data_IF_263880445179
#
_entry.id   IF_263880445179
#
_cell.length_a   1.000
_cell.length_b   1.000
_cell.length_c   1.000
_cell.angle_alpha   90.00
_cell.angle_beta   90.00
_cell.angle_gamma   90.00
#
_symmetry.space_group_name_H-M   'P 1'
#
loop_
_entity.id
_entity.type
_entity.pdbx_description
1 polymer ?
#
# COMPACT_ATOMS: atom_id res chain seq x y z
N UNK A 1 -5.28 -30.58 5.87
CA UNK A 1 -5.37 -29.43 6.57
C UNK A 1 -5.20 -28.45 5.44
N UNK A 2 -4.47 -28.43 4.58
CA UNK A 2 -4.18 -27.47 3.56
C UNK A 2 -5.39 -27.18 2.28
N UNK A 3 -5.70 -28.66 2.20
CA UNK A 3 -7.05 -28.70 1.05
C UNK A 3 -8.07 -28.00 1.55
N UNK A 4 -8.77 -27.91 2.65
CA UNK A 4 -9.69 -27.35 3.51
C UNK A 4 -9.43 -25.99 3.31
N UNK A 5 -8.67 -24.94 4.14
CA UNK A 5 -7.56 -23.49 3.76
C UNK A 5 -7.99 -23.08 2.17
N UNK A 6 -7.75 -24.09 1.52
CA UNK A 6 -7.43 -23.55 0.02
C UNK A 6 -9.08 -23.39 -0.86
N UNK A 7 -10.24 -24.61 -0.50
CA UNK A 7 -11.47 -24.08 -0.54
C UNK A 7 -11.96 -23.06 0.16
N UNK A 8 -11.65 -22.78 1.10
CA UNK A 8 -12.06 -21.40 1.93
C UNK A 8 -11.78 -20.36 0.93
N UNK A 9 -10.22 -19.92 0.92
CA UNK A 9 -9.70 -19.08 0.21
C UNK A 9 -10.33 -18.90 -0.92
N UNK A 10 -10.72 -19.86 -1.96
CA UNK A 10 -11.22 -19.65 -3.31
C UNK A 10 -12.71 -19.14 -3.12
N UNK A 11 -13.21 -19.63 -1.64
CA UNK A 11 -14.94 -19.07 -1.46
C UNK A 11 -15.14 -17.85 -1.35
N UNK A 12 -13.91 -17.16 -0.77
CA UNK A 12 -13.86 -15.54 0.04
C UNK A 12 -13.12 -14.84 -1.82
N UNK A 13 -12.06 -15.20 -2.23
CA UNK A 13 -11.37 -14.46 -3.10
C UNK A 13 -12.35 -14.16 -4.26
N UNK A 14 -13.05 -15.39 -4.67
CA UNK A 14 -14.11 -15.49 -6.24
C UNK A 14 -15.29 -14.24 -6.13
N UNK A 15 -15.60 -13.75 -5.15
CA UNK A 15 -16.56 -13.10 -5.00
C UNK A 15 -15.87 -11.79 -4.73
N UNK A 16 -15.21 -11.62 -3.99
CA UNK A 16 -14.47 -10.05 -4.40
C UNK A 16 -13.59 -9.98 -5.62
N UNK A 17 -13.30 -10.43 -6.61
CA UNK A 17 -12.85 -10.38 -7.61
C UNK A 17 -14.03 -10.15 -8.51
N UNK A 18 -15.09 -10.69 -8.88
CA UNK A 18 -16.48 -10.89 -9.30
C UNK A 18 -17.02 -9.24 -8.89
N UNK A 19 -17.03 -8.76 -7.37
CA UNK A 19 -17.57 -7.73 -7.45
C UNK A 19 -16.64 -6.62 -7.73
N UNK A 20 -15.33 -6.31 -7.36
CA UNK A 20 -14.46 -5.25 -8.16
C UNK A 20 -14.71 -5.35 -9.43
N UNK A 21 -14.48 -6.36 -10.60
CA UNK A 21 -14.95 -6.32 -11.63
C UNK A 21 -16.41 -5.58 -12.36
N UNK A 22 -17.41 -6.00 -11.84
CA UNK A 22 -18.30 -5.31 -11.34
C UNK A 22 -18.73 -3.77 -11.32
N UNK A 23 -18.15 -3.61 -10.45
CA UNK A 23 -17.49 -1.95 -9.80
C UNK A 23 -17.33 -1.28 -10.85
N UNK A 24 -16.16 -1.47 -11.50
CA UNK A 24 -15.93 -0.81 -12.32
C UNK A 24 -16.57 -0.34 -13.63
N UNK A 25 -17.36 -1.55 -13.85
CA UNK A 25 -17.95 -1.04 -15.19
C UNK A 25 -19.46 -0.42 -15.05
N UNK A 26 -20.13 0.04 -13.62
CA UNK A 26 -20.63 0.24 -12.69
C UNK A 26 -20.20 1.85 -13.08
N UNK A 27 -19.24 2.25 -12.62
CA UNK A 27 -18.84 3.65 -12.84
C UNK A 27 -18.72 3.81 -14.23
N UNK A 28 -18.15 2.89 -15.29
CA UNK A 28 -18.20 4.37 -16.33
C UNK A 28 -19.90 3.79 -17.12
N UNK A 29 -20.50 2.97 -16.78
CA UNK A 29 -22.26 3.19 -16.91
C UNK A 29 -23.13 4.29 -16.44
N UNK A 30 -22.72 4.60 -15.37
CA UNK A 30 -23.73 6.10 -14.19
C UNK A 30 -22.87 7.32 -15.12
N UNK A 31 -21.78 7.25 -16.21
CA UNK A 31 -21.60 8.66 -17.31
C UNK A 31 -22.49 8.92 -18.00
N UNK A 32 -23.62 7.70 -18.11
CA UNK A 32 -24.92 7.53 -19.20
C UNK A 32 -25.64 7.21 -18.18
N UNK A 33 -26.90 7.93 -18.17
CA UNK A 33 -27.81 7.86 -16.98
C UNK A 33 -28.81 6.58 -16.86
N UNK A 34 -29.16 6.66 -15.73
CA UNK A 34 -30.43 5.82 -15.06
C UNK A 34 -30.29 5.51 -13.91
N UNK A 35 -30.99 6.46 -12.71
CA UNK A 35 -31.21 5.66 -11.44
C UNK A 35 -32.72 4.97 -11.05
N UNK A 36 -32.39 4.77 -9.61
CA UNK A 36 -33.53 4.12 -9.28
C UNK A 36 -34.00 2.83 -9.25
N UNK A 37 -33.76 1.97 -9.11
CA UNK A 37 -33.98 0.37 -8.54
C UNK A 37 -32.75 -0.44 -7.94
N UNK A 38 -32.01 -0.20 -7.69
CA UNK A 38 -30.18 -0.77 -7.39
C UNK A 38 -30.15 -1.03 -5.74
N UNK A 39 -30.61 0.12 -5.34
CA UNK A 39 -30.07 0.51 -4.06
C UNK A 39 -30.43 -0.65 -2.82
N UNK A 40 -31.32 -1.58 -2.97
CA UNK A 40 -31.37 -2.54 -2.06
C UNK A 40 -30.51 -3.75 -1.95
N UNK A 41 -30.58 -4.32 -3.35
CA UNK A 41 -29.53 -5.49 -3.56
C UNK A 41 -28.04 -5.38 -3.51
N UNK A 42 -27.91 -3.79 -3.95
CA UNK A 42 -26.51 -3.43 -3.39
C UNK A 42 -25.76 -3.32 -2.09
N UNK A 43 -26.65 -2.87 -1.48
CA UNK A 43 -26.91 -2.97 0.22
C UNK A 43 -26.18 -4.24 0.80
N UNK A 44 -27.01 -5.45 0.50
CA UNK A 44 -26.66 -6.59 0.79
C UNK A 44 -25.73 -7.10 0.51
N UNK A 45 -25.07 -7.23 -1.06
CA UNK A 45 -24.20 -7.27 -2.00
C UNK A 45 -22.58 -6.79 -1.08
N UNK A 46 -22.87 -5.50 -0.67
CA UNK A 46 -21.75 -4.63 0.10
C UNK A 46 -21.63 -5.22 1.46
N UNK A 47 -22.40 -5.50 2.24
CA UNK A 47 -21.87 -6.11 3.47
C UNK A 47 -21.40 -7.77 3.63
N UNK A 48 -21.99 -8.40 2.66
CA UNK A 48 -21.09 -9.40 2.44
C UNK A 48 -19.72 -9.21 2.01
N UNK A 49 -19.69 -8.71 1.14
CA UNK A 49 -18.36 -8.45 0.39
C UNK A 49 -17.43 -7.70 1.38
N UNK A 50 -17.68 -6.78 2.26
CA UNK A 50 -17.34 -6.07 3.71
C UNK A 50 -16.92 -7.56 4.47
N UNK A 51 -17.84 -8.10 4.98
CA UNK A 51 -17.00 -9.43 5.51
C UNK A 51 -16.39 -10.18 4.57
N UNK A 52 -16.69 -10.53 3.56
CA UNK A 52 -15.36 -11.62 3.19
C UNK A 52 -13.96 -11.10 2.99
N UNK A 53 -14.15 -9.22 3.08
CA UNK A 53 -12.28 -8.74 3.01
C UNK A 53 -11.97 -8.74 4.26
N UNK A 54 -12.78 -8.27 5.65
CA UNK A 54 -12.02 -8.31 6.63
C UNK A 54 -12.17 -10.07 7.23
N UNK A 55 -12.58 -11.12 6.76
CA UNK A 55 -12.12 -12.51 6.91
C UNK A 55 -10.82 -12.62 6.17
N UNK A 56 -10.82 -12.20 4.89
CA UNK A 56 -9.31 -12.37 4.25
C UNK A 56 -8.12 -12.02 4.76
N UNK A 57 -8.62 -10.24 5.39
CA UNK A 57 -7.58 -9.67 5.83
C UNK A 57 -7.24 -10.50 7.65
N UNK A 58 -7.91 -10.97 7.70
CA UNK A 58 -7.55 -12.13 9.24
C UNK A 58 -7.01 -12.97 9.16
N UNK A 59 -7.20 -13.90 8.19
CA UNK A 59 -6.43 -15.17 7.59
C UNK A 59 -4.94 -14.53 6.62
N UNK A 60 -4.88 -13.88 5.78
CA UNK A 60 -3.33 -13.35 5.23
C UNK A 60 -2.46 -12.96 6.01
N UNK A 61 -2.76 -13.13 7.00
CA UNK A 61 -0.99 -12.61 7.82
C UNK A 61 -0.47 -13.98 8.17
N UNK A 62 -1.15 -14.79 7.57
CA UNK A 62 -0.54 -16.21 7.64
C UNK A 62 0.61 -16.41 6.25
N UNK A 63 1.67 -15.80 6.11
CA UNK A 63 2.06 -16.17 4.70
C UNK A 63 1.64 -17.29 3.78
N UNK A 64 1.83 -18.72 4.34
CA UNK A 64 1.12 -19.73 3.80
C UNK A 64 -0.35 -19.14 2.75
N UNK A 65 -0.89 -18.76 3.84
CA UNK A 65 -2.35 -18.08 2.83
C UNK A 65 -1.99 -16.95 2.08
N UNK A 66 -1.03 -16.30 2.33
CA UNK A 66 -1.03 -14.97 1.34
C UNK A 66 -0.37 -15.22 -0.03
N UNK A 67 0.66 -16.69 0.14
CA UNK A 67 0.98 -17.52 -1.04
C UNK A 67 -0.22 -17.61 -1.94
N UNK A 68 -1.06 -18.54 -1.48
CA UNK A 68 -2.15 -19.03 -2.30
C UNK A 68 -3.00 -18.20 -2.68
N UNK A 69 -3.35 -16.72 -1.52
CA UNK A 69 -4.06 -15.76 -2.16
C UNK A 69 -3.32 -14.82 -3.57
N UNK A 70 -1.95 -14.84 -3.50
CA UNK A 70 -0.92 -13.97 -4.54
C UNK A 70 -1.57 -15.22 -5.65
N UNK A 71 -1.32 -16.33 -6.29
CA UNK A 71 -1.38 -17.13 -7.06
C UNK A 71 -2.86 -17.28 -7.65
N UNK A 72 -3.77 -16.35 -7.06
CA UNK A 72 -5.33 -16.02 -7.58
C UNK A 72 -5.10 -15.20 -8.74
N UNK A 73 -5.58 -15.38 -10.35
CA UNK A 73 -5.31 -14.10 -11.15
C UNK A 73 -6.19 -13.18 -11.04
N UNK A 74 -5.80 -12.06 -11.50
CA UNK A 74 -6.45 -11.07 -10.90
C UNK A 74 -6.90 -10.41 -9.25
N UNK A 75 -6.21 -11.11 -8.23
CA UNK A 75 -6.44 -10.84 -7.54
C UNK A 75 -5.98 -9.52 -6.55
N UNK A 76 -4.75 -9.39 -7.06
CA UNK A 76 -4.12 -8.13 -6.79
C UNK A 76 -4.75 -6.65 -7.74
N UNK A 77 -5.11 -6.71 -8.71
CA UNK A 77 -5.62 -5.70 -9.29
C UNK A 77 -7.45 -5.50 -8.44
N UNK A 78 -8.08 -6.60 -8.31
CA UNK A 78 -9.28 -6.38 -7.81
C UNK A 78 -9.46 -5.70 -6.23
N UNK A 79 -8.35 -5.97 -5.30
CA UNK A 79 -8.04 -5.55 -4.28
C UNK A 79 -7.40 -3.64 -4.04
N UNK A 80 -6.69 -3.31 -5.20
CA UNK A 80 -6.45 -2.14 -5.54
C UNK A 80 -7.96 -1.93 -5.87
N UNK A 81 -8.44 -2.17 -6.70
CA UNK A 81 -9.72 -1.56 -7.01
C UNK A 81 -10.49 -1.25 -5.70
N UNK A 82 -10.88 -2.48 -4.85
CA UNK A 82 -11.52 -2.22 -3.65
C UNK A 82 -11.21 -1.01 -2.64
N UNK A 83 -9.54 -1.05 -2.88
CA UNK A 83 -9.27 0.16 -1.56
C UNK A 83 -9.71 1.29 -2.10
N UNK A 84 -9.75 1.71 -3.46
CA UNK A 84 -10.74 2.87 -3.70
C UNK A 84 -12.53 2.80 -3.79
N UNK A 85 -12.78 1.74 -3.84
CA UNK A 85 -14.19 1.67 -3.42
C UNK A 85 -14.88 2.37 -3.08
N UNK A 86 -15.87 3.41 -4.09
CA UNK A 86 -16.36 5.07 -3.75
C UNK A 86 -15.93 5.67 -2.94
N UNK A 87 -14.89 5.87 -3.17
CA UNK A 87 -13.76 6.87 -2.68
C UNK A 87 -14.42 8.12 -2.77
N UNK A 88 -14.52 9.37 -2.05
CA UNK A 88 -15.15 10.59 -2.04
C UNK A 88 -16.65 9.95 -2.27
N UNK A 89 -17.41 9.48 -2.41
CA UNK A 89 -18.61 9.23 -2.66
C UNK A 89 -19.37 9.51 -1.70
N UNK A 90 -20.92 10.08 -1.43
CA UNK A 90 -21.57 10.00 0.03
C UNK A 90 -22.57 9.29 -0.33
N UNK A 91 -22.26 8.07 0.75
CA UNK A 91 -24.15 7.11 0.69
C UNK A 91 -24.18 7.46 2.12
N UNK A 92 -25.53 6.34 2.32
CA UNK A 92 -25.91 6.43 3.55
C UNK A 92 -24.91 6.46 4.90
N UNK A 93 -25.42 6.21 5.82
CA UNK A 93 -24.27 6.85 7.10
C UNK A 93 -23.59 4.94 7.26
N UNK A 94 -24.80 4.13 7.07
CA UNK A 94 -24.51 2.27 7.27
C UNK A 94 -23.38 2.01 5.70
N UNK A 95 -23.62 2.09 4.98
CA UNK A 95 -23.04 1.83 3.57
C UNK A 95 -21.53 2.94 3.43
N UNK A 96 -21.41 3.95 4.35
CA UNK A 96 -20.26 4.88 4.43
C UNK A 96 -19.19 4.00 5.05
N UNK A 97 -19.76 3.38 6.51
CA UNK A 97 -19.05 2.68 7.37
C UNK A 97 -18.63 1.52 6.63
N UNK A 98 -19.65 1.16 5.82
CA UNK A 98 -19.10 -0.72 5.00
C UNK A 98 -18.08 -0.32 4.19
N UNK A 99 -18.09 0.70 3.05
CA UNK A 99 -17.14 0.60 2.16
C UNK A 99 -16.01 1.47 3.54
N UNK A 100 -15.88 2.36 3.75
CA UNK A 100 -14.72 2.46 4.59
C UNK A 100 -14.00 1.53 5.11
N UNK A 101 -14.68 0.05 5.49
CA UNK A 101 -14.36 -1.52 6.45
C UNK A 101 -13.50 -1.68 4.79
N UNK A 102 -14.56 -1.70 3.96
CA UNK A 102 -14.37 -2.71 2.53
C UNK A 102 -12.53 -1.63 2.16
N UNK A 103 -12.50 -0.68 2.17
CA UNK A 103 -11.68 -0.30 1.57
C UNK A 103 -10.28 -0.26 2.52
N UNK A 104 -10.05 -0.23 3.78
CA UNK A 104 -8.93 -0.48 4.20
C UNK A 104 -8.72 -1.82 4.73
N UNK A 105 -9.68 -2.54 5.11
CA UNK A 105 -9.31 -4.13 5.16
C UNK A 105 -9.02 -4.44 3.67
N UNK A 106 -9.15 -3.94 2.50
CA UNK A 106 -8.61 -3.86 1.08
C UNK A 106 -6.73 -3.99 1.37
N UNK A 107 -6.73 -2.58 1.94
CA UNK A 107 -5.26 -1.34 1.89
C UNK A 107 -4.40 -2.86 2.76
N UNK A 108 -5.02 -3.51 3.48
CA UNK A 108 -4.05 -3.69 4.52
C UNK A 108 -3.86 -5.30 4.20
N UNK A 109 -4.71 -5.99 3.26
CA UNK A 109 -4.25 -7.26 2.58
C UNK A 109 -3.57 -6.95 1.67
N UNK A 110 -3.89 -5.81 0.45
CA UNK A 110 -2.19 -5.82 -0.19
C UNK A 110 -0.67 -5.28 0.93
N UNK A 111 -0.82 -5.12 1.94
CA UNK A 111 0.16 -4.66 2.56
C UNK A 111 0.65 -6.18 3.01
N UNK A 112 -0.01 -6.91 3.34
CA UNK A 112 0.65 -8.13 3.77
C UNK A 112 1.03 -8.96 2.67
N UNK A 113 0.59 -9.09 1.07
CA UNK A 113 0.29 -9.00 0.21
C UNK A 113 1.89 -8.33 -0.16
N UNK A 114 2.61 -7.67 0.22
CA UNK A 114 3.52 -6.84 -0.62
C UNK A 114 4.80 -7.33 0.67
N UNK A 115 4.40 -7.68 2.20
CA UNK A 115 5.45 -7.80 3.08
C UNK A 115 5.42 -9.55 2.63
N UNK A 116 4.98 -10.32 2.37
CA UNK A 116 5.32 -11.79 2.30
C UNK A 116 5.50 -12.20 0.69
N UNK A 117 5.11 -11.09 0.19
CA UNK A 117 5.39 -11.01 -1.82
C UNK A 117 6.81 -11.53 -2.18
N UNK A 118 7.20 -12.57 -3.01
CA UNK A 118 8.45 -12.45 -3.93
C UNK A 118 8.58 -11.39 -4.68
N UNK A 119 9.99 -10.99 -5.39
CA UNK A 119 10.23 -10.37 -6.87
C UNK A 119 8.47 -10.47 -7.52
N UNK A 120 8.23 -11.62 -7.97
CA UNK A 120 7.00 -11.25 -8.89
C UNK A 120 5.95 -10.57 -8.24
N UNK A 121 5.61 -10.80 -6.93
CA UNK A 121 4.28 -10.55 -6.29
C UNK A 121 4.86 -8.66 -6.69
N UNK A 122 6.25 -8.08 -6.24
CA UNK A 122 5.98 -6.85 -6.08
C UNK A 122 6.50 -6.67 -7.79
N UNK A 123 6.39 -6.60 -8.49
CA UNK A 123 6.04 -6.42 -10.15
C UNK A 123 4.53 -6.38 -10.50
N UNK A 124 3.78 -7.16 -9.28
CA UNK A 124 2.57 -7.55 -9.91
C UNK A 124 1.58 -6.58 -9.06
N UNK A 125 1.65 -5.85 -7.87
CA UNK A 125 1.68 -4.83 -7.61
C UNK A 125 1.77 -3.70 -8.10
N UNK A 126 2.93 -2.87 -8.12
CA UNK A 126 3.41 -2.34 -9.70
C UNK A 126 2.45 -2.29 -10.83
N UNK A 127 2.00 -3.05 -11.36
CA UNK A 127 1.46 -3.41 -12.82
C UNK A 127 0.10 -2.79 -12.32
N UNK A 128 -0.53 -3.23 -10.63
CA UNK A 128 -1.96 -2.90 -10.28
C UNK A 128 -2.18 -1.28 -9.62
N UNK A 129 -1.12 -0.53 -9.78
CA UNK A 129 -0.88 0.61 -9.57
C UNK A 129 -1.28 1.06 -7.99
N UNK A 130 0.06 0.01 -7.39
CA UNK A 130 -0.37 0.19 -5.69
C UNK A 130 -0.14 1.18 -4.89
N UNK A 131 0.82 2.01 -5.48
CA UNK A 131 1.40 2.91 -4.81
C UNK A 131 0.36 4.48 -5.29
N UNK A 132 0.05 4.40 -6.29
CA UNK A 132 -1.06 5.45 -7.00
C UNK A 132 -2.65 5.40 -6.17
N UNK A 133 -2.55 3.79 -6.13
CA UNK A 133 -3.95 3.72 -4.99
C UNK A 133 -3.62 4.08 -3.16
N UNK A 134 -2.64 3.93 -2.98
CA UNK A 134 -2.39 4.29 -1.69
C UNK A 134 -2.25 5.89 -1.49
N UNK A 135 -1.59 6.38 -2.83
CA UNK A 135 -1.80 8.23 -2.90
C UNK A 135 -2.71 8.86 -2.71
N UNK A 136 -3.90 7.91 -3.66
CA UNK A 136 -5.73 8.68 -4.28
C UNK A 136 -6.19 8.33 -2.43
N UNK A 137 -6.13 7.43 -1.40
CA UNK A 137 -6.52 7.39 -0.46
C UNK A 137 -6.18 8.37 0.45
N UNK A 138 -4.76 8.87 0.30
CA UNK A 138 -4.63 9.71 1.47
C UNK A 138 -5.12 11.13 1.04
N UNK A 139 -5.17 11.47 -0.16
CA UNK A 139 -5.89 13.05 -0.60
C UNK A 139 -6.85 12.89 -0.24
N UNK A 140 -8.04 11.56 -0.39
CA UNK A 140 -9.24 11.98 0.00
C UNK A 140 -9.85 11.66 1.48
N UNK A 141 -8.56 11.50 2.40
CA UNK A 141 -8.80 11.59 3.81
C UNK A 141 -9.43 13.35 4.36
N UNK A 142 -10.28 13.32 3.98
CA UNK A 142 -11.32 14.54 4.18
C UNK A 142 -11.83 14.87 5.66
N UNK A 143 -11.50 14.50 6.76
CA UNK A 143 -12.16 14.53 8.21
C UNK A 143 -10.96 15.17 9.26
N UNK A 144 -11.35 15.20 10.58
CA UNK A 144 -10.48 15.26 11.59
C UNK A 144 -10.75 14.67 12.71
N UNK A 145 -9.24 13.95 13.20
CA UNK A 145 -9.51 13.04 14.30
C UNK A 145 -8.53 12.39 14.71
N UNK A 146 -7.50 11.84 15.47
CA UNK A 146 -6.71 10.78 15.35
C UNK A 146 -6.80 9.42 15.30
N UNK A 147 -7.55 8.77 14.72
CA UNK A 147 -8.07 7.46 14.14
C UNK A 147 -7.45 7.65 12.83
N UNK A 148 -7.97 9.28 11.97
CA UNK A 148 -7.48 9.49 10.63
C UNK A 148 -6.00 9.87 10.63
N UNK A 149 -5.18 10.71 11.56
CA UNK A 149 -4.05 10.57 11.55
C UNK A 149 -3.28 9.21 11.34
N UNK A 150 -3.71 8.30 12.32
CA UNK A 150 -3.25 7.16 12.31
C UNK A 150 -3.45 6.00 10.91
N UNK A 151 -4.22 7.00 10.20
CA UNK A 151 -4.63 5.70 9.09
C UNK A 151 -4.05 6.58 7.70
N UNK A 152 -3.55 8.15 7.64
CA UNK A 152 -3.01 8.31 6.81
C UNK A 152 -1.13 8.13 7.07
N UNK A 153 -0.73 7.97 8.60
CA UNK A 153 0.70 7.58 8.89
C UNK A 153 0.52 6.13 8.08
N UNK A 154 -0.35 4.79 8.52
CA UNK A 154 -0.25 4.09 7.78
C UNK A 154 0.53 3.92 6.63
N UNK A 155 -0.75 4.39 5.95
CA UNK A 155 -0.95 4.56 4.51
C UNK A 155 0.75 5.24 4.10
N UNK A 156 1.23 6.22 4.62
CA UNK A 156 2.92 6.99 4.38
C UNK A 156 3.83 5.73 4.39
N UNK A 157 4.03 4.98 5.79
CA UNK A 157 4.41 3.84 5.80
C UNK A 157 4.60 2.59 4.80
N UNK A 158 3.10 2.56 4.48
CA UNK A 158 2.98 1.92 2.97
C UNK A 158 4.40 1.81 2.20
N UNK A 159 3.66 3.39 1.56
CA UNK A 159 4.28 3.91 0.46
C UNK A 159 6.10 3.61 0.68
N UNK A 160 6.51 3.64 1.57
CA UNK A 160 7.78 4.65 2.18
C UNK A 160 8.45 2.74 2.21
N UNK A 161 8.29 1.86 2.55
CA UNK A 161 8.26 0.56 2.82
C UNK A 161 8.05 -0.17 1.76
N UNK A 162 7.28 0.16 0.81
CA UNK A 162 7.11 -0.35 -0.77
C UNK A 162 8.11 0.03 -1.48
N UNK A 163 8.64 1.35 -1.52
CA UNK A 163 9.43 1.92 -2.57
C UNK A 163 10.88 1.61 -1.52
N UNK A 164 11.20 1.71 -0.37
CA UNK A 164 12.44 1.03 0.18
C UNK A 164 12.65 -0.18 -0.36
N UNK A 165 12.11 -1.35 -0.32
CA UNK A 165 12.44 -2.63 -0.39
C UNK A 165 12.31 -2.85 -2.59
N UNK A 166 12.02 -1.88 -3.00
CA UNK A 166 11.95 -1.97 -4.13
C UNK A 166 13.35 -1.45 -4.85
N UNK A 167 14.20 -0.44 -4.18
CA UNK A 167 15.30 0.51 -4.32
C UNK A 167 16.55 -0.32 -3.50
N UNK A 168 16.30 -1.04 -2.38
CA UNK A 168 17.48 -1.43 -1.67
C UNK A 168 17.30 -3.47 -1.69
N UNK A 169 16.24 -3.56 -2.25
CA UNK A 169 15.87 -5.19 -2.49
C UNK A 169 15.49 -4.81 -0.99
N UNK A 170 15.18 -6.74 -0.53
CA UNK A 170 14.43 -7.33 0.87
C UNK A 170 15.48 -8.51 1.37
N UNK A 171 15.96 -8.62 1.93
CA UNK A 171 17.20 -9.13 2.86
C UNK A 171 16.04 -10.89 3.75
N UNK A 172 14.91 -9.67 4.16
CA UNK A 172 14.39 -10.89 4.90
C UNK A 172 13.61 -11.41 3.89
N UNK A 173 13.03 -12.52 4.55
CA UNK A 173 12.04 -13.72 3.84
C UNK A 173 10.67 -13.58 3.32
N UNK A 174 10.60 -13.33 2.47
CA UNK A 174 10.98 -13.66 1.25
C UNK A 174 11.91 -12.69 0.73
N UNK A 175 13.69 -12.92 0.12
CA UNK A 175 14.27 -12.14 -0.21
C UNK A 175 14.29 -11.81 -1.78
N UNK A 176 14.97 -10.56 -2.23
CA UNK A 176 14.55 -10.61 -3.12
C UNK A 176 15.51 -9.30 -3.47
N UNK A 177 16.44 -9.10 -4.78
CA UNK A 177 17.17 -8.25 -5.29
C UNK A 177 16.54 -6.92 -5.72
N UNK A 178 17.00 -5.45 -5.13
CA UNK A 178 16.75 -4.16 -5.99
C UNK A 178 16.14 -4.50 -7.24
N UNK A 179 14.97 -3.77 -7.52
CA UNK A 179 14.27 -3.68 -8.49
C UNK A 179 14.06 -1.87 -8.85
N UNK A 180 15.21 -1.41 -9.58
CA UNK A 180 15.21 0.40 -9.45
C UNK A 180 14.04 0.61 -10.59
N UNK A 181 13.55 -0.08 -11.80
CA UNK A 181 12.79 -0.17 -12.87
C UNK A 181 11.49 -0.32 -12.27
N UNK A 182 11.33 -0.91 -11.07
CA UNK A 182 10.17 -0.81 -10.48
C UNK A 182 9.46 0.54 -9.39
N UNK A 183 10.57 0.30 -9.14
CA UNK A 183 10.60 1.58 -8.18
C UNK A 183 10.06 2.68 -9.09
N UNK A 184 11.08 3.33 -9.97
CA UNK A 184 10.59 4.35 -10.77
C UNK A 184 9.21 4.51 -11.24
N UNK A 185 8.86 3.16 -11.70
CA UNK A 185 7.42 2.97 -12.30
C UNK A 185 5.84 3.64 -10.92
N UNK A 186 6.67 2.66 -9.99
CA UNK A 186 5.95 3.35 -8.82
C UNK A 186 6.52 4.84 -8.20
N UNK A 187 7.01 5.38 -8.09
CA UNK A 187 7.33 6.97 -8.01
C UNK A 187 6.76 7.60 -9.23
N UNK A 188 6.79 7.18 -10.71
CA UNK A 188 6.06 8.29 -11.38
C UNK A 188 4.55 7.88 -11.24
N UNK A 189 3.92 6.70 -10.64
CA UNK A 189 2.69 6.70 -10.36
C UNK A 189 2.13 7.58 -9.31
N UNK A 190 3.13 8.46 -8.06
CA UNK A 190 2.93 8.74 -7.16
C UNK A 190 2.79 10.45 -7.80
N UNK A 191 3.66 10.80 -8.81
CA UNK A 191 3.53 11.82 -9.29
C UNK A 191 2.39 12.81 -10.03
N UNK A 192 2.40 11.06 -11.09
CA UNK A 192 0.87 11.46 -12.19
C UNK A 192 -0.43 11.93 -11.32
N UNK A 193 -0.75 11.21 -9.64
CA UNK A 193 -1.63 11.22 -8.84
C UNK A 193 -1.52 12.72 -8.00
N UNK A 194 -1.22 13.19 -8.15
CA UNK A 194 -0.58 14.65 -7.48
C UNK A 194 -0.31 14.55 -6.32
N UNK A 195 0.17 13.48 -5.76
CA UNK A 195 0.72 12.97 -4.66
C UNK A 195 1.43 13.86 -3.49
N UNK A 196 2.29 14.73 -4.54
CA UNK A 196 3.06 15.92 -3.25
C UNK A 196 2.58 16.91 -3.25
N UNK A 197 1.57 17.38 -4.03
CA UNK A 197 0.79 18.83 -3.45
C UNK A 197 -0.44 18.12 -2.64
N UNK A 198 -0.93 16.96 -2.68
CA UNK A 198 -1.87 16.26 -1.79
C UNK A 198 -1.49 16.59 -0.64
N UNK A 199 -0.29 15.77 -0.43
CA UNK A 199 0.81 15.66 0.88
C UNK A 199 0.81 16.58 1.73
N UNK A 200 1.37 17.90 0.61
CA UNK A 200 1.80 19.71 1.07
C UNK A 200 0.28 20.07 1.44
N UNK A 201 -0.80 19.68 1.19
CA UNK A 201 -1.90 20.47 1.94
C UNK A 201 -2.19 19.51 3.13
N UNK A 202 -1.98 18.28 3.07
CA UNK A 202 -2.79 17.46 4.32
C UNK A 202 -1.81 17.86 5.41
N UNK A 203 -0.59 18.14 5.08
CA UNK A 203 0.83 18.33 6.66
C UNK A 203 0.37 19.55 7.17
N UNK A 204 -0.12 20.49 5.80
CA UNK A 204 -0.28 22.07 6.65
C UNK A 204 -1.30 22.27 7.53
N UNK A 205 -2.40 21.36 7.36
CA UNK A 205 -4.06 21.09 8.25
C UNK A 205 -3.63 20.50 9.75
N UNK A 206 -2.77 19.59 9.43
CA UNK A 206 -2.74 18.30 10.64
C UNK A 206 -1.32 18.79 11.73
N UNK A 207 -0.99 20.61 11.87
CA UNK A 207 -0.03 21.05 12.39
C UNK A 207 1.12 20.34 13.72
N UNK A 208 0.27 19.65 14.15
CA UNK A 208 0.48 18.42 15.59
C UNK A 208 1.05 17.32 15.25
N UNK A 209 0.91 16.27 14.22
CA UNK A 209 1.23 15.13 14.00
C UNK A 209 2.99 15.13 14.00
N UNK A 210 3.80 14.93 15.20
CA UNK A 210 5.48 14.30 14.39
C UNK A 210 5.45 13.31 13.40
N UNK A 211 4.51 12.09 13.59
CA UNK A 211 4.97 11.24 12.92
C UNK A 211 4.73 11.07 11.68
N UNK A 212 3.55 11.94 11.51
CA UNK A 212 2.93 11.91 9.58
C UNK A 212 4.05 13.27 9.29
N UNK A 213 4.53 14.21 9.47
CA UNK A 213 5.45 14.68 9.75
C UNK A 213 6.55 14.48 9.18
N UNK A 214 7.05 13.35 9.81
CA UNK A 214 8.50 12.76 9.79
C UNK A 214 7.75 11.70 8.19
N UNK A 215 7.32 11.24 8.31
CA UNK A 215 7.21 10.15 7.38
C UNK A 215 6.33 10.73 5.73
N UNK A 216 5.72 11.80 5.84
CA UNK A 216 5.81 12.56 4.70
C UNK A 216 7.17 13.52 3.77
N UNK A 217 8.02 13.92 4.96
CA UNK A 217 9.39 14.32 4.30
C UNK A 217 10.08 12.89 3.78
N UNK A 218 9.94 12.04 4.84
CA UNK A 218 10.54 10.90 3.77
C UNK A 218 10.25 10.25 2.72
N UNK A 219 8.59 10.52 2.85
CA UNK A 219 8.12 10.12 1.21
C UNK A 219 8.71 10.96 -0.02
N UNK A 220 8.61 12.45 0.67
CA UNK A 220 8.77 13.52 -0.15
C UNK A 220 10.21 13.62 -0.05
N UNK A 221 10.89 13.07 0.87
CA UNK A 221 12.44 12.65 0.35
C UNK A 221 12.77 11.91 -0.31
N UNK A 222 12.17 10.67 -0.75
CA UNK A 222 11.89 9.67 -2.11
C UNK A 222 12.11 9.64 -3.04
N UNK A 223 10.48 10.61 -3.38
CA UNK A 223 10.31 10.75 -4.62
C UNK A 223 11.01 12.76 -4.74
N UNK A 224 11.44 13.35 -4.20
CA UNK A 224 12.38 14.72 -4.72
C UNK A 224 13.80 13.99 -4.81
N UNK A 225 14.31 13.37 -4.13
CA UNK A 225 15.58 12.16 -4.32
C UNK A 225 16.05 12.15 -5.66
N UNK A 226 14.81 12.06 -6.76
CA UNK A 226 15.26 11.49 -8.19
C UNK A 226 15.55 12.32 -8.81
N UNK A 227 14.74 14.10 -7.99
CA UNK A 227 15.06 14.77 -8.79
C UNK A 227 16.26 15.68 -8.99
N UNK A 228 17.20 15.02 -7.33
CA UNK A 228 18.64 15.83 -7.40
C UNK A 228 19.52 15.22 -8.22
N UNK A 229 19.99 15.72 -8.77
CA UNK A 229 21.08 15.48 -9.87
C UNK A 229 22.52 15.48 -8.95
N UNK A 230 22.63 14.52 -9.48
CA UNK A 230 24.23 14.11 -8.67
C UNK A 230 25.18 15.56 -8.03
N UNK A 231 25.04 16.09 -8.83
CA UNK A 231 25.83 17.79 -8.42
C UNK A 231 24.96 18.91 -7.62
N UNK A 232 23.45 18.40 -7.06
CA UNK A 232 22.93 18.99 -5.84
C UNK A 232 23.63 18.73 -4.91
N UNK A 233 23.37 19.63 -3.66
CA UNK A 233 23.35 19.36 -2.10
C UNK A 233 22.32 18.97 -1.50
N UNK A 234 22.92 17.71 -1.06
CA UNK A 234 21.86 16.70 -0.26
C UNK A 234 21.33 17.25 0.77
N UNK A 235 20.01 17.15 1.01
CA UNK A 235 19.47 17.42 2.49
C UNK A 235 20.21 16.63 3.39
N UNK A 236 20.00 17.24 4.83
CA UNK A 236 20.66 16.73 5.97
C UNK A 236 20.42 15.60 6.60
N UNK A 237 18.86 15.23 6.05
CA UNK A 237 18.74 13.47 6.90
C UNK A 237 19.20 12.65 5.79
N UNK A 238 19.69 13.15 4.41
CA UNK A 238 20.29 11.58 3.51
C UNK A 238 21.75 11.56 4.21
N UNK A 239 22.52 11.83 5.30
CA UNK A 239 23.82 11.98 5.65
C UNK A 239 23.51 10.98 7.07
N UNK A 240 22.38 10.70 7.63
CA UNK A 240 21.77 9.92 8.81
C UNK A 240 22.12 8.68 8.79
N UNK A 241 21.78 8.25 7.17
CA UNK A 241 21.44 6.86 6.80
C UNK A 241 22.63 5.94 6.77
N UNK A 242 24.05 6.98 6.58
CA UNK A 242 24.89 6.15 6.12
C UNK A 242 26.05 6.36 7.90
N UNK A 243 26.02 6.95 8.68
CA UNK A 243 26.60 6.58 9.74
C UNK A 243 26.31 5.66 10.61
N UNK A 244 25.26 5.13 10.56
CA UNK A 244 24.82 3.56 11.04
C UNK A 244 25.25 2.24 11.01
N UNK A 245 26.29 2.71 8.90
CA UNK A 245 26.61 1.26 8.00
C UNK A 245 28.15 1.23 8.79
N UNK A 246 28.49 2.04 9.15
CA UNK A 246 30.10 2.03 9.84
C UNK A 246 30.31 1.69 11.28
N UNK A 247 30.14 0.70 11.60
CA UNK A 247 29.93 0.28 13.38
C UNK A 247 30.20 -1.28 13.19
N UNK A 248 30.18 -1.92 12.23
CA UNK A 248 30.39 -3.72 12.69
C UNK A 248 31.14 -4.05 11.69
N UNK A 249 32.93 -2.99 11.34
CA UNK A 249 33.97 -3.68 10.93
C UNK A 249 34.61 -3.00 10.69
N UNK A 250 35.08 -2.93 12.35
CA UNK A 250 36.82 -3.12 12.71
C UNK A 250 37.03 -3.70 14.14
N UNK A 251 36.82 -5.06 14.38
CA UNK A 251 37.87 -5.84 14.74
C UNK A 251 38.37 -7.26 14.83
N UNK A 252 39.12 -7.52 13.59
CA UNK A 252 39.66 -8.94 13.59
C UNK A 252 41.09 -8.32 12.80
N UNK A 253 42.36 -8.60 13.09
CA UNK A 253 43.25 -8.87 13.07
C UNK A 253 44.16 -7.81 13.25
N UNK A 254 45.36 -7.56 13.80
CA UNK A 254 46.58 -7.17 13.80
C UNK A 254 47.83 -8.15 14.95
N UNK A 255 48.23 -9.36 14.06
CA UNK A 255 49.22 -10.58 14.34
C UNK A 255 50.57 -9.44 14.46
N UNK A 256 51.42 -9.44 14.94
CA UNK A 256 52.79 -10.23 14.77
C UNK A 256 53.99 -9.98 16.17
N UNK A 257 54.68 -10.38 16.09
CA UNK A 257 55.91 -10.71 17.11
C UNK A 257 57.28 -9.63 16.75
N UNK A 258 57.54 -9.71 17.81
CA UNK A 258 58.93 -9.72 17.82
C UNK A 258 59.80 -10.00 19.02
N UNK A 259 60.91 -10.20 19.54
CA UNK A 259 61.90 -11.24 20.01
C UNK A 259 62.41 -9.72 20.06
N UNK A 260 63.11 -9.91 22.12
CA UNK A 260 64.02 -9.69 22.45
C UNK A 260 64.15 -9.98 23.82
#
# INVERSE_FOLDING_TARGET
>A
MLINQHKIISHIIHPLIKFAFQSQHDKKAKSQEQHNQQQSESSSSLSLITSSIDLLNNLIDDNNICKTVTKTPKVLHSLTTLSIYQIGTHLSQENDQQTLALRSSSRRCLHYIHQYGDASVQSELVNANYTGVLVIAISTAGGHGEEQEFEIYMRLDYISDFISNLNKGRYTSPSFPPQPALAQISEEQIEVEGAIEELEAQLIYNGNSWNIKNSANIIKGYIMNFYIDWSNQRPDWYQKDQDEEYFDQEEEFGEEQDNV
#
